data_IF_361191521506
#
_entry.id   IF_361191521506
#
_cell.length_a   1.000
_cell.length_b   1.000
_cell.length_c   1.000
_cell.angle_alpha   90.00
_cell.angle_beta   90.00
_cell.angle_gamma   90.00
#
_symmetry.space_group_name_H-M   'P 1'
#
loop_
_entity.id
_entity.type
_entity.pdbx_description
1 polymer ?
#
# COMPACT_ATOMS: atom_id res chain seq x y z
N UNK A 1 45.07 -23.99 7.77
CA UNK A 1 43.91 -24.37 8.59
C UNK A 1 43.15 -22.89 9.20
N UNK A 2 44.05 -22.25 9.68
CA UNK A 2 43.73 -21.01 9.90
C UNK A 2 42.98 -20.09 9.01
N UNK A 3 43.37 -19.86 7.64
CA UNK A 3 42.71 -19.00 6.52
C UNK A 3 41.68 -19.85 6.16
N UNK A 4 41.43 -21.20 6.14
CA UNK A 4 40.22 -22.10 6.05
C UNK A 4 39.11 -21.56 6.80
N UNK A 5 39.31 -21.56 8.06
CA UNK A 5 38.79 -21.21 9.08
C UNK A 5 37.64 -19.64 9.09
N UNK A 6 39.04 -18.91 8.65
CA UNK A 6 38.54 -17.29 8.58
C UNK A 6 37.73 -17.37 7.68
N UNK A 7 37.81 -17.76 6.25
CA UNK A 7 37.06 -17.84 4.91
C UNK A 7 35.67 -18.49 5.28
N UNK A 8 35.86 -19.73 6.08
CA UNK A 8 34.38 -20.14 6.38
C UNK A 8 33.83 -19.53 7.41
N UNK A 9 34.26 -18.68 8.20
CA UNK A 9 33.46 -17.66 9.09
C UNK A 9 33.22 -16.82 8.21
N UNK A 10 33.37 -16.29 7.39
CA UNK A 10 33.56 -14.62 6.50
C UNK A 10 31.86 -15.73 5.57
N UNK A 11 32.09 -16.74 5.13
CA UNK A 11 31.08 -17.23 4.52
C UNK A 11 29.46 -17.36 5.19
N UNK A 12 29.49 -18.08 6.89
CA UNK A 12 28.42 -17.76 7.20
C UNK A 12 28.17 -16.52 7.93
N UNK A 13 28.52 -15.07 7.63
CA UNK A 13 28.54 -14.44 7.78
C UNK A 13 27.44 -13.51 6.63
N UNK A 14 27.60 -13.89 5.63
CA UNK A 14 27.24 -13.56 4.47
C UNK A 14 25.87 -13.83 4.42
N UNK A 15 24.80 -15.00 5.24
CA UNK A 15 23.93 -15.60 4.88
C UNK A 15 22.50 -14.69 5.94
N UNK A 16 23.51 -13.92 6.77
CA UNK A 16 22.21 -13.36 7.39
C UNK A 16 21.93 -11.41 6.84
N UNK A 17 22.67 -11.76 5.98
CA UNK A 17 21.76 -10.50 4.60
C UNK A 17 20.82 -10.80 4.57
N UNK A 18 20.18 -11.81 4.93
CA UNK A 18 17.90 -11.71 4.49
C UNK A 18 17.77 -10.85 4.76
N UNK A 19 17.30 -9.40 3.22
CA UNK A 19 16.67 -8.36 3.54
C UNK A 19 15.35 -8.46 3.49
N UNK A 20 15.19 -7.81 4.78
CA UNK A 20 13.91 -7.15 5.41
C UNK A 20 13.29 -7.49 4.12
N UNK A 21 12.33 -8.80 3.94
CA UNK A 21 11.23 -8.48 3.04
C UNK A 21 9.91 -8.49 4.14
N UNK A 22 9.04 -7.06 4.06
CA UNK A 22 7.94 -6.98 4.51
C UNK A 22 7.05 -8.51 4.49
N UNK A 23 6.83 -9.60 5.09
CA UNK A 23 6.52 -11.28 5.45
C UNK A 23 4.93 -10.47 4.81
N UNK A 24 4.00 -11.23 4.32
CA UNK A 24 3.03 -11.71 4.01
C UNK A 24 1.99 -12.50 4.84
N UNK A 25 1.44 -12.12 6.02
CA UNK A 25 0.80 -12.87 7.03
C UNK A 25 -0.59 -13.85 6.13
N UNK A 26 -0.52 -15.00 6.25
CA UNK A 26 -1.53 -15.80 5.54
C UNK A 26 -2.76 -15.76 6.52
N UNK A 27 -2.54 -16.14 7.86
CA UNK A 27 -3.65 -15.98 8.38
C UNK A 27 -3.89 -15.08 9.19
N UNK A 28 -4.28 -13.28 9.01
CA UNK A 28 -4.90 -12.86 9.57
C UNK A 28 -6.14 -12.79 10.62
N UNK A 29 -6.57 -11.87 11.78
CA UNK A 29 -7.53 -11.75 12.64
C UNK A 29 -8.53 -11.54 12.19
N UNK A 30 -8.78 -11.77 10.63
CA UNK A 30 -10.20 -11.06 10.42
C UNK A 30 -10.65 -11.85 8.87
N UNK A 31 -11.58 -11.77 8.35
CA UNK A 31 -11.56 -12.57 7.27
C UNK A 31 -12.37 -11.33 6.13
N UNK A 32 -11.93 -11.17 4.89
CA UNK A 32 -11.97 -10.50 3.87
C UNK A 32 -13.53 -11.36 2.83
N UNK A 33 -14.66 -10.04 3.17
CA UNK A 33 -16.10 -10.96 2.21
C UNK A 33 -15.63 -10.68 0.98
N UNK A 34 -15.46 -8.96 0.67
CA UNK A 34 -15.48 -8.43 -0.21
C UNK A 34 -14.45 -7.18 -0.70
N UNK A 35 -13.44 -6.79 -1.67
CA UNK A 35 -13.00 -5.71 -1.76
C UNK A 35 -13.33 -5.36 -3.34
N UNK A 36 -14.44 -4.10 -3.24
CA UNK A 36 -14.67 -2.84 -4.20
C UNK A 36 -13.19 -2.19 -4.32
N UNK A 37 -13.35 -1.42 -6.08
CA UNK A 37 -12.93 0.49 -5.60
C UNK A 37 -13.68 0.52 -6.80
N UNK A 38 -14.11 1.92 -6.83
CA UNK A 38 -15.11 2.81 -7.50
C UNK A 38 -13.63 3.64 -7.95
N UNK A 39 -13.94 4.41 -9.06
CA UNK A 39 -13.32 5.28 -9.66
C UNK A 39 -14.01 6.60 -10.72
N UNK A 40 -14.22 7.74 -10.29
CA UNK A 40 -14.51 9.28 -10.41
C UNK A 40 -14.21 10.03 -10.98
N UNK A 41 -14.36 11.08 -12.21
CA UNK A 41 -14.58 12.44 -12.17
C UNK A 41 -14.64 13.17 -10.87
N UNK A 42 -13.84 13.74 -10.30
CA UNK A 42 -14.48 15.14 -9.27
C UNK A 42 -14.62 16.49 -10.49
N UNK A 43 -16.43 16.65 -10.10
CA UNK A 43 -16.50 17.47 -10.98
C UNK A 43 -15.81 19.20 -10.60
N UNK A 44 -15.13 19.74 -9.51
CA UNK A 44 -14.85 20.62 -9.34
C UNK A 44 -13.27 20.97 -9.36
N UNK A 45 -12.70 19.38 -9.13
CA UNK A 45 -11.22 19.95 -9.07
C UNK A 45 -10.55 18.81 -10.46
N UNK A 46 -11.30 18.91 -11.28
CA UNK A 46 -10.90 17.76 -12.91
C UNK A 46 -9.83 16.83 -11.80
N UNK A 47 -9.91 16.12 -11.01
CA UNK A 47 -9.05 15.44 -10.46
C UNK A 47 -9.98 14.08 -10.47
N UNK A 48 -9.05 12.37 -11.21
CA UNK A 48 -9.69 11.52 -10.70
C UNK A 48 -9.59 11.12 -8.99
N UNK A 49 -10.56 10.75 -8.52
CA UNK A 49 -10.68 10.05 -7.20
C UNK A 49 -11.39 8.77 -7.52
N UNK A 50 -10.34 8.04 -6.34
CA UNK A 50 -11.00 6.49 -6.45
C UNK A 50 -11.40 6.13 -5.24
N UNK A 51 -12.23 5.30 -4.75
CA UNK A 51 -12.28 5.26 -3.21
C UNK A 51 -12.26 3.36 -3.44
N UNK A 52 -11.66 2.66 -2.41
CA UNK A 52 -11.73 1.46 -1.56
C UNK A 52 -12.91 1.55 -0.78
N UNK A 53 -13.33 -0.11 -0.84
CA UNK A 53 -14.11 -0.26 -0.04
C UNK A 53 -13.73 -1.78 0.00
N UNK A 54 -13.65 -1.85 1.54
CA UNK A 54 -13.19 -3.61 2.05
C UNK A 54 -14.18 -4.08 2.99
N UNK A 55 -15.19 -4.92 2.50
CA UNK A 55 -15.93 -5.39 3.68
C UNK A 55 -15.33 -6.40 4.25
N UNK A 56 -14.92 -6.84 5.90
CA UNK A 56 -14.87 -7.51 6.10
C UNK A 56 -15.18 -8.13 7.44
N UNK A 57 -15.23 -9.45 8.00
CA UNK A 57 -15.63 -9.77 9.67
C UNK A 57 -14.62 -9.84 10.42
N UNK A 58 -14.75 -10.08 12.02
CA UNK A 58 -13.60 -9.78 13.09
C UNK A 58 -14.11 -10.77 14.13
N UNK A 59 -13.60 -11.16 14.91
CA UNK A 59 -14.21 -11.57 16.41
C UNK A 59 -14.28 -10.34 17.36
N UNK A 60 -12.76 -10.03 17.24
CA UNK A 60 -12.22 -8.60 17.92
C UNK A 60 -11.96 -7.42 16.99
N UNK A 61 -12.46 -6.12 17.44
CA UNK A 61 -11.79 -4.87 16.65
C UNK A 61 -10.55 -5.02 16.07
N UNK A 62 -10.43 -4.91 14.94
CA UNK A 62 -9.00 -4.68 14.14
C UNK A 62 -8.59 -3.55 13.97
N UNK A 63 -6.97 -2.98 14.29
CA UNK A 63 -6.64 -1.74 14.10
C UNK A 63 -5.77 -2.12 12.60
N UNK A 64 -6.56 -1.64 11.74
CA UNK A 64 -6.31 -1.34 10.48
C UNK A 64 -5.37 0.51 10.55
N UNK A 65 -4.62 0.13 9.78
CA UNK A 65 -3.39 1.10 9.31
C UNK A 65 -3.18 1.96 8.05
N UNK A 66 -2.87 1.53 6.91
CA UNK A 66 -2.35 1.65 5.61
C UNK A 66 -2.81 0.55 4.79
N UNK A 67 -3.81 0.99 3.78
CA UNK A 67 -3.58 0.31 2.67
C UNK A 67 -2.75 0.60 1.27
N UNK A 68 -1.94 -0.41 0.69
CA UNK A 68 -1.48 -0.17 -0.28
C UNK A 68 -1.70 -0.88 -1.75
N UNK A 69 -2.11 0.71 -2.11
CA UNK A 69 -2.88 -0.54 -3.79
C UNK A 69 -2.81 0.83 -5.00
N UNK A 70 -2.28 0.45 -6.21
CA UNK A 70 -1.95 0.86 -7.41
C UNK A 70 -0.82 2.27 -7.35
N UNK A 71 0.58 1.66 -6.11
CA UNK A 71 1.61 2.47 -5.79
C UNK A 71 1.18 3.34 -5.14
N UNK A 72 0.01 3.33 -4.31
CA UNK A 72 -0.57 4.08 -3.55
C UNK A 72 -0.51 3.65 -1.92
N UNK A 73 0.15 4.80 -1.12
CA UNK A 73 -0.08 4.46 0.44
C UNK A 73 -0.68 5.19 1.20
N UNK A 74 -2.02 4.73 1.39
CA UNK A 74 -3.39 5.97 2.29
C UNK A 74 -3.64 4.80 3.62
N UNK A 75 -4.12 5.93 4.26
CA UNK A 75 -4.80 5.32 5.75
C UNK A 75 -6.01 5.11 5.18
N UNK A 76 -6.50 3.79 6.31
CA UNK A 76 -7.34 3.62 6.16
C UNK A 76 -8.64 3.94 7.38
N UNK A 77 -9.63 4.27 7.34
CA UNK A 77 -10.68 4.56 7.70
C UNK A 77 -11.96 3.24 8.15
N UNK A 78 -12.57 3.55 9.47
CA UNK A 78 -13.84 2.04 9.40
C UNK A 78 -14.82 2.79 9.65
N UNK A 79 -15.93 2.33 8.64
CA UNK A 79 -17.12 2.67 8.88
C UNK A 79 -17.84 1.41 9.10
N UNK A 80 -18.91 1.94 9.66
CA UNK A 80 -20.19 0.72 10.01
C UNK A 80 -21.37 1.09 8.77
N UNK A 81 -21.49 0.17 8.01
CA UNK A 81 -23.23 0.22 7.39
C UNK A 81 -24.11 -0.97 7.16
N UNK A 82 -25.27 -0.44 8.30
CA UNK A 82 -26.72 -1.38 8.27
C UNK A 82 -25.87 -2.93 8.94
N UNK A 83 -24.62 -2.30 9.87
CA UNK A 83 -24.40 -3.79 10.73
C UNK A 83 -22.98 -4.92 9.72
N UNK A 84 -22.67 -4.11 8.82
CA UNK A 84 -21.50 -4.30 8.28
C UNK A 84 -20.32 -3.67 8.28
N UNK A 85 -19.00 -4.36 8.57
CA UNK A 85 -17.71 -3.53 8.97
C UNK A 85 -16.97 -3.75 7.61
N UNK A 86 -16.63 -2.17 7.26
CA UNK A 86 -15.46 -1.65 6.38
C UNK A 86 -14.54 -1.35 6.39
N UNK A 87 -13.37 -1.42 5.95
CA UNK A 87 -12.19 -0.96 5.77
C UNK A 87 -12.52 0.04 4.47
N UNK A 88 -12.05 1.32 4.67
CA UNK A 88 -12.43 2.00 3.51
C UNK A 88 -10.89 3.28 3.12
N UNK A 89 -10.75 3.53 2.02
CA UNK A 89 -9.96 4.42 1.93
C UNK A 89 -9.93 5.13 0.33
N UNK A 90 -9.71 6.72 0.41
CA UNK A 90 -9.90 7.46 -0.88
C UNK A 90 -8.71 8.06 -1.06
N UNK A 91 -8.13 7.81 -2.58
CA UNK A 91 -7.01 8.57 -2.86
C UNK A 91 -7.51 9.56 -4.62
N UNK A 92 -6.58 10.21 -4.61
CA UNK A 92 -6.37 10.44 -5.97
C UNK A 92 -5.52 9.59 -7.01
N UNK A 93 -6.33 9.77 -8.53
CA UNK A 93 -4.77 8.97 -9.05
C UNK A 93 -3.40 9.84 -8.82
N UNK A 94 -2.55 9.17 -8.63
CA UNK A 94 -1.45 10.00 -8.76
C UNK A 94 -0.98 10.56 -10.03
N UNK A 95 -1.43 11.35 -10.62
CA UNK A 95 -0.73 11.97 -12.25
C UNK A 95 0.68 11.59 -11.60
N UNK A 96 1.52 11.08 -11.97
CA UNK A 96 3.42 10.96 -11.50
C UNK A 96 3.89 12.44 -12.59
N UNK A 97 3.35 13.56 -13.13
CA UNK A 97 3.49 14.33 -13.06
C UNK A 97 3.60 15.29 -11.80
N UNK A 98 4.61 15.00 -11.05
CA UNK A 98 5.15 15.56 -10.08
C UNK A 98 5.22 17.23 -10.18
N UNK A 99 4.77 18.04 -9.30
CA UNK A 99 5.08 19.57 -9.85
C UNK A 99 6.38 20.13 -10.97
N UNK A 100 6.37 19.89 -11.62
CA UNK A 100 7.37 20.38 -12.80
C UNK A 100 7.11 21.60 -13.20
N UNK A 101 8.00 22.82 -11.92
CA UNK A 101 7.98 23.84 -12.53
C UNK A 101 8.66 24.41 -13.59
N UNK A 102 7.72 24.45 -14.67
CA UNK A 102 8.45 24.41 -15.92
C UNK A 102 9.62 26.16 -16.11
N UNK A 103 10.35 26.21 -15.98
CA UNK A 103 11.03 27.62 -15.36
C UNK A 103 11.11 28.19 -17.36
N UNK A 104 11.24 29.53 -18.06
CA UNK A 104 11.52 29.59 -19.30
C UNK A 104 12.91 29.48 -19.21
N UNK A 105 13.92 29.90 -18.09
CA UNK A 105 14.96 29.77 -18.36
C UNK A 105 15.51 28.10 -18.49
N UNK A 106 16.09 27.31 -19.66
CA UNK A 106 16.63 26.16 -19.46
C UNK A 106 17.40 25.49 -18.58
N UNK A 107 18.45 26.44 -18.00
CA UNK A 107 19.33 26.46 -16.72
C UNK A 107 18.72 25.86 -15.78
N UNK A 108 17.76 26.60 -15.27
CA UNK A 108 16.84 26.19 -13.98
C UNK A 108 16.04 25.16 -13.79
N UNK A 109 16.26 24.32 -14.92
CA UNK A 109 15.57 22.68 -15.13
C UNK A 109 16.48 22.00 -14.31
N UNK A 110 17.77 22.71 -14.38
CA UNK A 110 18.57 21.30 -14.17
C UNK A 110 18.38 21.39 -12.27
N UNK A 111 18.08 22.09 -12.04
CA UNK A 111 17.70 22.81 -10.78
C UNK A 111 16.99 22.57 -9.58
N UNK A 112 15.77 21.58 -10.86
CA UNK A 112 14.38 20.96 -10.14
C UNK A 112 14.45 19.78 -9.58
N UNK A 113 14.53 19.28 -7.61
CA UNK A 113 14.51 18.53 -7.30
C UNK A 113 13.93 17.19 -7.89
N UNK A 114 14.80 15.97 -8.32
CA UNK A 114 14.62 15.00 -8.55
C UNK A 114 13.81 14.62 -7.54
N UNK A 115 12.36 14.08 -7.92
CA UNK A 115 11.01 13.39 -7.34
C UNK A 115 11.88 12.78 -7.04
N UNK A 116 11.93 12.71 -5.30
CA UNK A 116 12.06 11.51 -4.64
C UNK A 116 10.82 10.24 -4.34
N UNK A 117 10.79 9.37 -5.10
CA UNK A 117 9.64 8.23 -4.91
C UNK A 117 9.67 7.49 -3.76
N UNK A 118 9.32 7.60 -2.89
CA UNK A 118 9.24 6.74 -2.07
C UNK A 118 9.16 5.10 -2.68
N UNK A 119 10.17 4.32 -2.42
CA UNK A 119 9.86 3.09 -3.13
C UNK A 119 8.57 2.33 -2.46
N UNK A 120 7.75 1.86 -3.75
CA UNK A 120 6.29 1.51 -2.95
C UNK A 120 6.72 0.11 -2.83
N UNK A 121 6.71 -0.44 -1.36
CA UNK A 121 7.75 -1.87 -0.80
C UNK A 121 7.01 -3.20 -1.17
N UNK A 122 6.21 -2.58 -1.77
CA UNK A 122 5.06 -4.17 -3.01
C UNK A 122 5.30 -4.28 -4.08
N UNK A 123 5.85 -4.95 -4.64
CA UNK A 123 5.15 -5.87 -6.05
C UNK A 123 3.63 -6.66 -6.09
N UNK A 124 2.83 -5.57 -6.47
CA UNK A 124 1.70 -5.78 -7.13
C UNK A 124 0.85 -5.82 -8.44
N UNK A 125 -0.30 -6.61 -8.69
CA UNK A 125 -0.71 -6.38 -9.32
C UNK A 125 -2.00 -5.55 -9.90
N UNK A 126 -2.41 -5.26 -10.76
CA UNK A 126 -3.26 -3.96 -11.21
C UNK A 126 -4.76 -3.79 -9.97
N UNK A 127 -5.10 -4.78 -9.39
CA UNK A 127 -6.14 -5.84 -8.92
C UNK A 127 -5.55 -6.06 -7.79
N UNK A 128 -4.98 -6.29 -7.35
CA UNK A 128 -4.01 -6.68 -5.59
C UNK A 128 -3.51 -5.05 -4.85
N UNK A 129 -4.13 -5.66 -3.58
CA UNK A 129 -3.64 -4.78 -2.63
C UNK A 129 -3.41 -5.70 -1.54
N UNK A 130 -2.05 -4.73 -0.72
CA UNK A 130 -1.74 -5.08 0.97
C UNK A 130 -2.51 -4.19 1.87
N UNK A 131 -3.38 -4.97 3.05
CA UNK A 131 -3.52 -3.98 4.27
C UNK A 131 -2.39 -4.35 5.25
N UNK A 132 -2.04 -2.94 6.04
CA UNK A 132 -1.39 -3.41 7.25
C UNK A 132 -2.29 -3.40 8.10
N UNK A 133 -2.13 -3.75 9.18
CA UNK A 133 -2.89 -3.54 10.50
C UNK A 133 -2.02 -3.90 11.70
N UNK A 134 -2.26 -3.40 13.16
CA UNK A 134 -1.85 -3.35 14.19
C UNK A 134 -2.03 -5.13 15.10
N UNK A 135 -1.43 -6.04 15.44
CA UNK A 135 -1.45 -7.12 16.03
C UNK A 135 -0.43 -7.74 16.95
N UNK A 136 -0.95 -7.65 18.24
CA UNK A 136 -0.27 -7.54 19.27
C UNK A 136 1.30 -7.34 19.81
N UNK A 137 0.78 -5.92 19.10
CA UNK A 137 1.60 -4.77 19.12
C UNK A 137 2.76 -4.63 18.03
N UNK A 138 2.81 -5.55 17.08
CA UNK A 138 3.83 -5.51 15.64
C UNK A 138 2.56 -5.24 14.23
N UNK A 139 3.31 -4.58 13.48
CA UNK A 139 2.70 -4.06 12.07
C UNK A 139 2.65 -5.45 11.05
N UNK A 140 1.44 -5.58 11.22
CA UNK A 140 1.72 -7.13 10.07
C UNK A 140 0.70 -6.81 8.72
N UNK A 141 0.95 -7.44 7.73
CA UNK A 141 0.27 -7.18 6.37
C UNK A 141 -0.51 -8.46 6.03
N UNK A 142 -1.63 -7.85 5.00
CA UNK A 142 -2.29 -9.45 4.48
C UNK A 142 -2.25 -8.61 3.06
N UNK A 143 -2.29 -9.39 2.10
CA UNK A 143 -2.35 -9.54 0.46
C UNK A 143 -4.01 -9.81 0.03
N UNK A 144 -4.64 -9.15 -0.57
CA UNK A 144 -5.85 -9.14 -1.20
C UNK A 144 -5.53 -9.30 -2.68
N UNK A 145 -5.62 -10.54 -2.65
CA UNK A 145 -5.82 -10.92 -4.20
C UNK A 145 -6.59 -10.15 -5.43
N UNK A 146 -7.78 -9.95 -5.39
CA UNK A 146 -8.40 -9.37 -6.28
C UNK A 146 -9.55 -8.14 -5.55
N UNK A 147 -9.30 -7.40 -5.66
CA UNK A 147 -9.90 -5.72 -5.61
C UNK A 147 -11.14 -5.58 -7.02
N UNK A 148 -11.94 -5.43 -6.72
CA UNK A 148 -12.92 -5.56 -7.94
C UNK A 148 -13.32 -4.29 -8.45
N UNK A 149 -13.44 -3.65 -9.50
CA UNK A 149 -14.07 -2.29 -10.14
C UNK A 149 -15.39 -2.59 -9.76
N UNK A 150 -16.03 -1.47 -9.76
CA UNK A 150 -17.22 -1.30 -9.70
C UNK A 150 -17.59 -0.01 -9.92
N UNK A 151 -18.84 0.31 -10.53
CA UNK A 151 -19.64 1.87 -11.19
C UNK A 151 -20.24 2.07 -9.68
N UNK A 152 -20.15 1.71 -8.83
CA UNK A 152 -21.37 1.98 -7.62
C UNK A 152 -20.19 2.21 -6.62
N UNK A 153 -20.37 3.66 -5.68
CA UNK A 153 -20.25 4.12 -4.87
C UNK A 153 -21.00 3.51 -3.60
N UNK A 154 -20.50 3.02 -2.87
CA UNK A 154 -21.23 2.24 -1.56
C UNK A 154 -21.55 3.24 -0.54
N UNK A 155 -22.38 4.05 -0.54
CA UNK A 155 -22.93 4.85 0.87
C UNK A 155 -23.89 4.60 1.48
#
# INVERSE_FOLDING_TARGET
>A
MKTIKIILTLCIALFYLQCASSHLEKQPPFSILSSTYYSALSNTTKDTFSEIHIKYTSKNNINFDSLYFRKNKIKLKIKDIKGNKYAYATFKKNNLLKDFTLDANPIKELENPIPISEQFPFNLKENEAVISYQHKGKTNYYKIKNVEKTDTNIH
#
